data_IF_558150763244
#
_entry.id   IF_558150763244
#
_cell.length_a   1.000
_cell.length_b   1.000
_cell.length_c   1.000
_cell.angle_alpha   90.00
_cell.angle_beta   90.00
_cell.angle_gamma   90.00
#
_symmetry.space_group_name_H-M   'P 1'
#
loop_
_entity.id
_entity.type
_entity.pdbx_description
1 polymer ?
#
# COMPACT_ATOMS: atom_id res chain seq x y z
N UNK A 1 54.36 -2.68 -46.27
CA UNK A 1 52.79 -2.41 -45.67
C UNK A 1 52.78 -2.82 -44.37
N UNK A 2 51.86 -1.72 -43.89
CA UNK A 2 51.54 -2.10 -42.37
C UNK A 2 50.44 -2.38 -42.19
N UNK A 3 50.35 -3.27 -41.51
CA UNK A 3 48.57 -4.12 -41.29
C UNK A 3 48.21 -3.62 -39.80
N UNK A 4 46.95 -2.72 -39.94
CA UNK A 4 46.45 -2.17 -38.93
C UNK A 4 45.39 -3.27 -37.99
N UNK A 5 45.92 -3.68 -36.97
CA UNK A 5 44.99 -4.75 -36.23
C UNK A 5 44.25 -3.91 -35.41
N UNK A 6 42.76 -4.01 -36.35
CA UNK A 6 41.99 -3.07 -35.04
C UNK A 6 41.17 -4.29 -34.49
N UNK A 7 41.45 -3.96 -32.61
CA UNK A 7 40.90 -4.56 -31.86
C UNK A 7 39.61 -4.06 -31.35
N UNK A 8 38.52 -5.09 -32.06
CA UNK A 8 37.07 -4.93 -31.62
C UNK A 8 36.70 -5.12 -30.16
N UNK A 9 36.89 -4.33 -29.27
CA UNK A 9 35.76 -4.82 -28.07
C UNK A 9 34.71 -4.54 -27.94
N UNK A 10 33.66 -6.20 -27.94
CA UNK A 10 32.51 -6.38 -27.71
C UNK A 10 32.31 -5.96 -26.16
N UNK A 11 31.65 -5.27 -26.15
CA UNK A 11 31.16 -5.21 -24.59
C UNK A 11 29.85 -5.66 -24.32
N UNK A 12 30.25 -7.04 -23.71
CA UNK A 12 29.10 -7.88 -23.41
C UNK A 12 28.33 -7.06 -22.16
N UNK A 13 27.22 -6.59 -22.74
CA UNK A 13 26.06 -6.13 -21.46
C UNK A 13 25.53 -7.70 -20.53
N UNK A 14 25.96 -7.51 -19.49
CA UNK A 14 25.64 -8.33 -18.37
C UNK A 14 23.85 -7.89 -18.23
N UNK A 15 23.03 -8.69 -18.74
CA UNK A 15 21.34 -8.09 -18.12
C UNK A 15 21.43 -8.79 -16.76
N UNK A 16 21.82 -8.08 -15.99
CA UNK A 16 21.24 -8.64 -14.50
C UNK A 16 19.67 -9.04 -13.92
N UNK A 17 18.78 -10.23 -15.14
CA UNK A 17 17.82 -10.63 -14.31
C UNK A 17 18.02 -10.70 -12.79
N UNK A 18 16.80 -9.57 -12.68
CA UNK A 18 16.64 -9.47 -11.20
C UNK A 18 15.53 -10.58 -10.79
N UNK A 19 15.19 -11.83 -10.82
CA UNK A 19 14.25 -12.54 -9.99
C UNK A 19 14.05 -11.94 -8.63
N UNK A 20 13.44 -10.99 -8.70
CA UNK A 20 12.59 -10.72 -7.83
C UNK A 20 11.89 -11.47 -7.00
N UNK A 21 12.97 -11.83 -5.39
CA UNK A 21 11.78 -12.77 -4.69
C UNK A 21 10.48 -11.82 -4.33
N UNK A 22 9.81 -12.75 -4.17
CA UNK A 22 8.19 -12.19 -3.76
C UNK A 22 7.65 -13.40 -3.00
N UNK A 23 6.59 -12.61 -1.98
CA UNK A 23 5.96 -13.60 -1.05
C UNK A 23 4.67 -13.65 -2.37
N UNK A 24 4.91 -15.38 -2.03
CA UNK A 24 3.00 -15.45 -1.94
C UNK A 24 1.93 -15.83 -0.81
N UNK A 25 0.83 -15.07 -0.40
CA UNK A 25 -0.11 -14.69 0.22
C UNK A 25 -1.59 -15.36 -0.22
N UNK A 26 -2.43 -16.41 -0.12
CA UNK A 26 -3.85 -16.32 -0.36
C UNK A 26 -3.99 -16.17 -2.06
N UNK A 27 -2.65 -17.26 -2.79
CA UNK A 27 -3.05 -16.39 -4.50
C UNK A 27 -2.34 -15.63 -4.51
N UNK A 28 -2.31 -14.37 -3.57
CA UNK A 28 -1.71 -13.32 -4.28
C UNK A 28 0.03 -13.16 -4.09
N UNK A 29 0.54 -12.74 -5.00
CA UNK A 29 1.75 -12.43 -5.54
C UNK A 29 2.48 -11.19 -5.29
N UNK A 30 3.40 -10.62 -3.41
CA UNK A 30 3.53 -9.66 -3.30
C UNK A 30 4.72 -9.72 -3.36
N UNK A 31 4.83 -8.20 -4.36
CA UNK A 31 6.59 -7.92 -4.67
C UNK A 31 7.21 -7.41 -3.56
N UNK A 32 8.72 -7.98 -3.33
CA UNK A 32 9.81 -7.24 -2.49
C UNK A 32 9.88 -5.99 -2.16
N UNK A 33 9.66 -5.48 -3.74
CA UNK A 33 10.67 -4.13 -4.07
C UNK A 33 9.03 -3.24 -4.75
N UNK A 34 9.50 -1.87 -4.65
CA UNK A 34 8.11 -0.99 -5.18
C UNK A 34 9.12 0.21 -5.53
N UNK A 35 8.79 1.20 -6.44
CA UNK A 35 9.25 2.19 -6.63
C UNK A 35 7.97 3.07 -6.50
N UNK A 36 8.84 4.19 -5.32
CA UNK A 36 7.06 5.24 -6.04
C UNK A 36 8.01 6.88 -5.54
N UNK A 37 8.02 7.26 -6.57
CA UNK A 37 8.23 9.11 -6.65
C UNK A 37 9.92 8.59 -7.10
N UNK A 38 10.56 7.87 -7.62
CA UNK A 38 11.45 7.25 -8.43
C UNK A 38 11.83 6.46 -7.12
N UNK A 39 12.05 6.39 -5.77
CA UNK A 39 12.51 6.07 -4.78
C UNK A 39 12.48 4.60 -4.36
N UNK A 40 13.13 3.78 -4.56
CA UNK A 40 12.64 2.15 -4.06
C UNK A 40 12.40 2.00 -2.63
N UNK A 41 11.12 1.12 -2.38
CA UNK A 41 10.83 1.21 -1.26
C UNK A 41 11.10 -0.64 -1.07
N UNK A 42 11.05 -0.98 -0.02
CA UNK A 42 11.17 -2.83 0.06
C UNK A 42 9.80 -2.75 1.14
N UNK A 43 9.62 -4.17 0.97
CA UNK A 43 7.98 -5.07 1.64
C UNK A 43 8.89 -4.77 2.87
N UNK A 44 7.70 -3.70 3.51
CA UNK A 44 8.00 -3.79 5.12
C UNK A 44 6.87 -4.62 5.66
N UNK A 45 5.71 -5.15 5.64
CA UNK A 45 5.40 -6.51 5.76
C UNK A 45 3.76 -6.53 4.97
N UNK A 46 3.65 -8.12 5.24
CA UNK A 46 1.98 -7.86 4.04
C UNK A 46 1.09 -9.12 4.92
N UNK A 47 0.05 -8.74 5.17
CA UNK A 47 -0.86 -9.57 5.94
C UNK A 47 -2.69 -9.77 5.47
N UNK A 48 -3.20 -10.82 5.48
CA UNK A 48 -4.68 -10.70 5.66
C UNK A 48 -5.63 -10.40 5.76
N UNK A 49 -6.32 -9.41 5.47
CA UNK A 49 -7.48 -8.87 6.11
C UNK A 49 -8.69 -9.79 5.84
N UNK A 50 -9.15 -9.74 7.44
CA UNK A 50 -10.53 -10.90 7.56
C UNK A 50 -11.77 -9.97 7.75
N UNK A 51 -12.76 -10.34 7.39
CA UNK A 51 -14.10 -9.53 7.62
C UNK A 51 -15.01 -10.50 8.03
N UNK A 52 -15.93 -10.35 9.48
CA UNK A 52 -16.84 -11.51 9.78
C UNK A 52 -18.38 -10.86 9.00
N UNK A 53 -18.97 -11.66 8.11
CA UNK A 53 -20.29 -11.49 7.81
C UNK A 53 -21.25 -12.26 8.74
N UNK A 54 -21.75 -11.49 9.66
CA UNK A 54 -22.57 -12.99 10.65
C UNK A 54 -21.54 -13.44 11.68
N UNK A 55 -21.81 -14.79 11.26
CA UNK A 55 -20.64 -15.60 11.87
C UNK A 55 -19.71 -16.26 10.95
N UNK A 56 -19.36 -15.68 9.56
CA UNK A 56 -18.62 -16.56 8.52
C UNK A 56 -17.10 -15.44 8.53
N UNK A 57 -16.28 -16.00 8.74
CA UNK A 57 -15.12 -15.23 8.10
C UNK A 57 -15.03 -15.24 6.68
N UNK A 58 -14.56 -14.10 6.39
CA UNK A 58 -14.54 -13.74 4.76
C UNK A 58 -13.11 -12.90 4.49
N UNK A 59 -11.81 -13.69 4.07
CA UNK A 59 -10.74 -13.19 3.53
C UNK A 59 -11.07 -12.04 2.39
N UNK A 60 -11.11 -10.85 2.77
CA UNK A 60 -11.48 -9.75 2.40
C UNK A 60 -10.17 -9.09 1.17
N UNK A 61 -9.16 -8.79 1.83
CA UNK A 61 -7.70 -8.69 0.80
C UNK A 61 -6.45 -9.78 1.59
N UNK A 62 -5.85 -9.53 0.83
CA UNK A 62 -4.28 -9.18 1.43
C UNK A 62 -2.96 -7.53 1.30
N UNK A 63 -3.57 -7.27 2.20
CA UNK A 63 -2.88 -5.78 2.47
C UNK A 63 -1.36 -5.95 2.51
N UNK A 64 -0.65 -5.32 1.68
CA UNK A 64 1.27 -5.20 1.76
C UNK A 64 1.72 -3.34 1.87
N UNK A 65 2.37 -3.44 2.92
CA UNK A 65 2.86 -2.23 2.90
C UNK A 65 4.44 -2.00 2.92
N UNK A 66 4.75 -1.05 2.19
CA UNK A 66 6.44 -0.69 1.70
C UNK A 66 6.92 0.87 1.94
N UNK A 67 8.33 0.50 2.51
CA UNK A 67 8.68 1.62 3.25
C UNK A 67 9.80 1.97 2.92
N UNK A 68 10.77 2.99 2.48
CA UNK A 68 12.55 2.81 2.41
C UNK A 68 13.27 2.23 3.29
N UNK A 69 12.79 2.06 4.69
CA UNK A 69 13.85 1.40 5.76
C UNK A 69 12.91 0.46 6.74
N UNK A 70 13.05 -0.33 6.99
CA UNK A 70 12.20 -1.35 8.39
C UNK A 70 11.26 -0.30 9.28
N UNK A 71 10.28 -0.45 9.20
CA UNK A 71 9.24 0.17 10.34
C UNK A 71 8.80 -0.83 11.25
N UNK A 72 9.24 -1.02 12.59
CA UNK A 72 8.73 -1.92 13.17
C UNK A 72 7.89 -1.45 14.45
N UNK A 73 7.48 -0.17 14.18
CA UNK A 73 6.70 0.19 15.58
C UNK A 73 5.41 1.33 15.04
N UNK A 74 4.30 1.85 15.39
CA UNK A 74 3.27 3.08 15.30
C UNK A 74 4.09 4.41 15.01
N UNK A 75 5.17 4.69 16.31
CA UNK A 75 6.36 5.80 15.92
C UNK A 75 6.73 5.79 15.08
N UNK A 76 7.55 4.87 14.75
CA UNK A 76 8.36 4.88 13.91
C UNK A 76 7.75 4.94 12.37
N UNK A 77 6.49 4.34 12.03
CA UNK A 77 5.35 4.95 10.90
C UNK A 77 5.28 6.19 11.01
N UNK A 78 4.28 6.51 11.48
CA UNK A 78 4.08 8.01 12.18
C UNK A 78 4.82 9.28 12.04
N UNK A 79 6.14 8.66 12.46
CA UNK A 79 7.45 9.52 12.48
C UNK A 79 8.11 9.49 10.97
N UNK A 80 8.06 8.69 9.91
CA UNK A 80 8.40 8.27 8.45
C UNK A 80 7.90 9.64 7.81
N UNK A 81 9.54 10.15 7.37
CA UNK A 81 8.92 11.30 6.01
C UNK A 81 8.80 10.78 4.98
N UNK A 82 8.82 8.98 4.70
CA UNK A 82 8.34 8.73 3.14
C UNK A 82 8.93 8.71 2.33
N UNK A 83 9.15 8.08 1.05
CA UNK A 83 7.95 7.56 0.60
C UNK A 83 7.27 6.16 1.51
N UNK A 84 5.75 6.45 1.43
CA UNK A 84 4.72 4.85 2.07
C UNK A 84 4.00 4.45 0.65
N UNK A 85 3.80 3.18 0.84
CA UNK A 85 2.88 3.00 0.12
C UNK A 85 2.20 1.31 0.64
N UNK A 86 0.89 1.77 0.46
CA UNK A 86 -0.16 0.50 0.78
C UNK A 86 -0.62 -0.29 -0.79
N UNK A 87 -0.39 -1.26 -0.58
CA UNK A 87 -1.53 -2.10 -1.46
C UNK A 87 -2.51 -3.22 -0.86
N UNK A 88 -3.90 -3.16 -1.21
CA UNK A 88 -5.14 -3.81 -0.93
C UNK A 88 -5.02 -4.81 -2.10
N UNK A 89 -5.23 -5.65 -2.16
CA UNK A 89 -4.89 -7.13 -3.26
C UNK A 89 -6.11 -7.79 -3.02
N UNK A 90 -7.65 -7.44 -3.43
CA UNK A 90 -8.95 -8.32 -3.37
C UNK A 90 -8.61 -9.81 -3.48
N UNK A 91 -9.54 -10.09 -2.58
CA UNK A 91 -9.72 -12.06 -2.62
C UNK A 91 -11.23 -12.65 -3.42
N UNK A 92 -11.46 -10.92 -3.61
CA UNK A 92 -13.73 -11.43 -3.93
C UNK A 92 -13.54 -10.18 -4.79
N UNK A 93 -14.43 -10.46 -5.65
CA UNK A 93 -14.98 -8.51 -6.67
C UNK A 93 -16.01 -8.23 -5.26
N UNK A 94 -16.03 -7.19 -5.22
CA UNK A 94 -16.48 -6.15 -3.96
C UNK A 94 -17.04 -4.74 -5.25
N UNK A 95 -18.36 -4.64 -4.96
CA UNK A 95 -19.03 -3.45 -5.15
C UNK A 95 -18.71 -2.28 -4.96
N UNK A 96 -19.10 -0.86 -5.55
CA UNK A 96 -18.61 0.29 -5.05
C UNK A 96 -19.04 0.60 -3.74
N UNK A 97 -20.43 0.18 -3.90
CA UNK A 97 -21.12 0.32 -2.51
C UNK A 97 -20.42 -0.42 -1.54
N UNK A 98 -20.21 -1.55 -1.43
CA UNK A 98 -19.64 -2.42 -0.55
C UNK A 98 -17.88 -1.76 -0.09
N UNK A 99 -17.28 -1.31 -1.12
CA UNK A 99 -15.91 -0.53 -0.90
C UNK A 99 -16.24 0.39 0.19
N UNK A 100 -17.23 1.33 -0.40
CA UNK A 100 -17.19 3.08 0.48
C UNK A 100 -17.90 2.64 1.70
N UNK A 101 -18.61 1.53 1.64
CA UNK A 101 -19.22 1.24 3.27
C UNK A 101 -18.01 0.78 4.42
N UNK A 102 -17.37 -0.28 3.85
CA UNK A 102 -16.30 -0.86 4.29
C UNK A 102 -15.00 0.17 5.16
N UNK A 103 -14.80 1.22 3.86
CA UNK A 103 -13.94 1.83 4.34
C UNK A 103 -14.49 3.22 5.41
N UNK A 104 -15.85 3.48 5.06
CA UNK A 104 -16.82 4.20 6.08
C UNK A 104 -16.61 3.33 7.75
N UNK A 105 -16.71 2.30 7.59
CA UNK A 105 -16.63 1.35 8.85
C UNK A 105 -15.51 1.76 9.43
N UNK A 106 -14.07 1.12 8.91
CA UNK A 106 -13.21 1.27 9.40
C UNK A 106 -12.75 2.67 9.60
N UNK A 107 -12.77 3.68 8.57
CA UNK A 107 -12.84 4.76 9.35
C UNK A 107 -13.23 5.79 10.74
N UNK A 108 -14.53 5.00 10.93
CA UNK A 108 -15.22 5.10 11.95
C UNK A 108 -14.97 4.53 13.47
N UNK A 109 -14.56 3.25 13.01
CA UNK A 109 -14.10 2.15 14.59
C UNK A 109 -12.70 2.28 14.63
N UNK A 110 -12.01 2.67 13.43
CA UNK A 110 -10.42 2.59 13.79
C UNK A 110 -9.15 4.25 13.69
N UNK A 111 -9.99 5.09 12.76
CA UNK A 111 -9.01 6.32 12.92
C UNK A 111 -9.34 7.18 14.24
N UNK A 112 -8.11 7.33 14.63
CA UNK A 112 -7.73 7.92 16.21
C UNK A 112 -7.52 8.94 16.41
N UNK A 113 -6.76 9.40 14.99
CA UNK A 113 -6.47 10.93 14.93
C UNK A 113 -7.66 11.84 14.33
N UNK A 114 -7.53 13.07 14.56
CA UNK A 114 -8.66 13.70 14.24
C UNK A 114 -7.97 15.47 13.83
N UNK A 115 -8.48 15.95 13.02
CA UNK A 115 -7.70 17.42 12.70
C UNK A 115 -9.41 18.36 12.35
N UNK A 116 -9.43 19.28 12.75
CA UNK A 116 -10.40 19.97 11.54
C UNK A 116 -10.94 20.14 10.25
N UNK A 117 -10.16 19.61 9.19
CA UNK A 117 -10.66 19.60 7.67
C UNK A 117 -11.27 17.75 7.52
N UNK A 118 -11.18 17.06 8.71
CA UNK A 118 -11.15 15.63 8.53
C UNK A 118 -12.19 14.91 7.80
N UNK A 119 -13.32 15.59 7.92
CA UNK A 119 -14.63 15.76 7.19
C UNK A 119 -14.53 15.99 5.88
N UNK A 120 -14.62 16.68 5.35
CA UNK A 120 -13.72 17.25 4.09
C UNK A 120 -13.25 16.44 3.16
N UNK A 121 -11.78 16.26 3.72
CA UNK A 121 -10.98 15.07 3.23
C UNK A 121 -11.31 13.62 3.22
N UNK A 122 -12.23 12.95 4.30
CA UNK A 122 -12.93 11.55 4.40
C UNK A 122 -13.87 11.60 3.39
N UNK A 123 -14.47 12.98 2.78
CA UNK A 123 -15.56 12.76 1.75
C UNK A 123 -14.75 12.55 0.38
N UNK A 124 -13.89 13.19 0.35
CA UNK A 124 -13.11 13.22 -0.86
C UNK A 124 -12.47 12.12 -1.12
N UNK A 125 -11.66 11.30 -0.04
CA UNK A 125 -11.39 9.98 -0.06
C UNK A 125 -12.49 8.58 -0.35
N UNK A 126 -13.33 8.73 0.10
CA UNK A 126 -14.74 8.13 -0.24
C UNK A 126 -14.85 8.30 -1.91
N UNK A 127 -15.22 9.56 -2.36
CA UNK A 127 -15.19 9.43 -3.90
C UNK A 127 -14.11 9.13 -4.42
N UNK A 128 -13.38 8.49 -4.18
CA UNK A 128 -12.10 7.91 -5.38
C UNK A 128 -11.95 6.57 -5.29
N UNK A 129 -13.28 5.79 -4.77
CA UNK A 129 -13.15 4.48 -4.88
C UNK A 129 -14.35 3.87 -6.27
N UNK A 130 -14.04 3.04 -6.98
CA UNK A 130 -14.86 2.36 -7.38
C UNK A 130 -15.32 0.81 -7.13
N UNK A 131 -15.88 -0.09 -8.28
CA UNK A 131 -16.12 -1.12 -8.07
C UNK A 131 -14.60 -2.28 -7.65
N UNK A 132 -14.19 -3.28 -7.37
CA UNK A 132 -13.05 -3.88 -7.71
C UNK A 132 -13.39 -5.43 -7.99
N UNK A 133 -12.65 -6.08 -8.86
CA UNK A 133 -12.85 -7.28 -9.21
C UNK A 133 -12.15 -7.85 -8.29
N UNK A 134 -12.14 -9.42 -8.71
CA UNK A 134 -11.05 -10.31 -7.75
C UNK A 134 -9.93 -10.28 -8.49
N UNK A 135 -9.16 -10.30 -7.82
CA UNK A 135 -7.76 -9.68 -7.99
C UNK A 135 -7.08 -8.19 -8.21
N UNK A 136 -8.50 -7.53 -8.63
CA UNK A 136 -7.97 -6.11 -8.66
C UNK A 136 -7.14 -5.49 -7.35
N UNK A 137 -6.77 -4.16 -7.25
CA UNK A 137 -6.23 -3.72 -6.41
C UNK A 137 -6.22 -2.37 -6.20
N UNK A 138 -6.61 -1.37 -5.17
CA UNK A 138 -6.54 -0.49 -4.52
C UNK A 138 -4.98 -0.18 -3.72
N UNK A 139 -4.59 1.18 -4.35
CA UNK A 139 -2.96 1.43 -3.48
C UNK A 139 -3.17 3.00 -2.84
N UNK A 140 -2.63 3.12 -2.03
CA UNK A 140 -2.55 4.54 -1.25
C UNK A 140 -0.95 4.64 -1.26
N UNK A 141 -0.58 5.68 -2.31
CA UNK A 141 0.93 6.58 -1.46
C UNK A 141 1.04 7.62 -0.57
N UNK A 142 1.61 7.56 0.30
CA UNK A 142 1.95 8.79 1.19
C UNK A 142 3.68 9.56 0.39
N UNK A 143 3.69 10.73 -0.11
CA UNK A 143 4.53 11.32 -1.12
C UNK A 143 5.06 12.52 -0.17
N UNK A 144 5.78 13.01 0.35
CA UNK A 144 5.78 14.37 0.70
C UNK A 144 4.95 14.26 1.43
N UNK A 145 3.78 15.87 1.62
CA UNK A 145 2.47 15.25 2.15
C UNK A 145 1.32 15.14 1.59
N UNK A 146 1.11 15.04 0.66
CA UNK A 146 0.64 14.01 -0.19
C UNK A 146 -0.07 12.91 -0.16
N UNK A 147 -1.43 12.48 -0.02
CA UNK A 147 -1.76 11.45 0.04
C UNK A 147 -2.52 10.92 -1.76
N UNK A 148 -2.11 9.83 -2.44
CA UNK A 148 -2.45 10.00 -3.59
C UNK A 148 -3.21 8.76 -3.50
N UNK A 149 -4.19 8.03 -4.09
CA UNK A 149 -5.54 7.17 -4.09
C UNK A 149 -5.54 6.88 -5.61
N UNK A 150 -5.09 5.10 -5.52
CA UNK A 150 -5.15 4.43 -6.92
C UNK A 150 -5.79 3.36 -6.87
N UNK A 151 -6.65 2.97 -8.34
CA UNK A 151 -7.46 1.78 -8.54
C UNK A 151 -7.30 1.51 -9.64
N UNK A 152 -6.58 0.10 -9.40
CA UNK A 152 -5.64 -0.57 -10.54
C UNK A 152 -5.02 0.24 -11.25
N UNK A 153 -3.68 0.73 -10.48
CA UNK A 153 -2.64 1.50 -10.99
C UNK A 153 -3.67 3.21 -11.29
N UNK A 154 -4.60 3.41 -11.75
CA UNK A 154 -5.41 4.29 -12.29
C UNK A 154 -5.53 5.47 -10.73
N UNK A 155 -4.73 6.70 -11.09
CA UNK A 155 -4.59 7.91 -10.24
C UNK A 155 -6.24 8.32 -9.99
N UNK A 156 -6.69 8.12 -9.00
CA UNK A 156 -8.04 8.85 -8.68
C UNK A 156 -8.49 10.08 -7.86
N UNK A 157 -6.65 10.48 -7.27
CA UNK A 157 -6.79 11.96 -6.50
C UNK A 157 -6.11 12.05 -5.09
N UNK A 158 -5.62 13.25 -5.03
CA UNK A 158 -5.06 13.42 -4.35
C UNK A 158 -5.49 14.10 -2.95
N UNK A 159 -4.92 13.86 -1.59
CA UNK A 159 -5.60 14.56 -0.66
C UNK A 159 -4.27 15.34 -0.26
N UNK A 160 -4.22 16.45 0.11
CA UNK A 160 -2.87 17.41 0.00
C UNK A 160 -2.88 17.19 2.14
N UNK A 161 -1.83 17.44 2.87
CA UNK A 161 -1.54 17.58 3.68
C UNK A 161 -1.17 16.46 5.12
N UNK A 162 -0.63 16.40 5.76
CA UNK A 162 0.38 15.51 6.58
C UNK A 162 -0.54 15.09 7.71
N UNK A 163 -1.89 16.01 8.27
CA UNK A 163 -2.68 15.55 9.24
C UNK A 163 -3.79 14.67 8.35
N UNK A 164 -3.71 14.59 7.03
CA UNK A 164 -4.79 13.09 6.66
C UNK A 164 -3.89 11.81 6.11
N UNK A 165 -2.36 12.12 6.03
CA UNK A 165 -1.73 10.97 5.92
C UNK A 165 -1.75 10.01 7.57
N UNK A 166 -1.61 11.13 8.67
CA UNK A 166 -1.74 10.42 9.85
C UNK A 166 -3.29 9.75 10.59
N UNK A 167 -4.00 10.74 10.05
CA UNK A 167 -5.66 10.25 10.25
C UNK A 167 -5.51 8.70 9.61
N UNK A 168 -4.99 8.37 8.47
CA UNK A 168 -5.01 7.22 7.15
C UNK A 168 -4.07 6.25 8.15
N UNK A 169 -2.70 6.65 8.35
CA UNK A 169 -1.68 5.64 9.24
C UNK A 169 -2.58 5.16 10.27
N UNK A 170 -3.40 5.68 11.07
CA UNK A 170 -3.83 5.58 12.79
C UNK A 170 -4.84 4.16 12.14
N UNK A 171 -5.50 3.64 11.01
CA UNK A 171 -6.37 3.05 10.44
C UNK A 171 -5.87 1.43 10.67
N UNK A 172 -4.44 1.30 10.49
CA UNK A 172 -3.93 -0.14 10.66
C UNK A 172 -2.59 -0.04 11.74
N UNK A 173 -2.31 1.42 12.19
CA UNK A 173 -0.93 1.23 13.03
C UNK A 173 -1.19 2.19 14.46
N UNK A 174 -2.92 2.45 14.50
CA UNK A 174 -2.88 3.42 15.94
C UNK A 174 -3.34 2.38 16.79
N UNK A 175 -3.70 2.64 18.25
CA UNK A 175 -4.41 2.26 19.55
C UNK A 175 -5.32 1.52 19.12
N UNK A 176 -6.48 1.48 17.65
CA UNK A 176 -7.21 0.84 17.41
C UNK A 176 -7.43 0.07 16.02
N UNK A 177 -6.22 -0.91 15.89
CA UNK A 177 -6.44 -1.13 14.66
C UNK A 177 -7.63 -1.41 13.98
N UNK A 178 -7.58 -1.65 12.67
CA UNK A 178 -8.68 -2.60 11.88
C UNK A 178 -8.91 -4.07 12.29
N UNK A 179 -7.61 -4.33 12.68
CA UNK A 179 -6.99 -5.83 12.90
C UNK A 179 -5.41 -6.34 13.33
N UNK A 180 -5.36 -6.43 14.76
CA UNK A 180 -4.49 -6.29 15.25
C UNK A 180 -3.42 -7.36 14.75
N UNK A 181 -3.84 -8.57 14.34
CA UNK A 181 -2.74 -9.54 14.00
C UNK A 181 -2.09 -8.47 12.29
N UNK A 182 -2.91 -7.99 11.44
CA UNK A 182 -2.77 -7.17 10.60
C UNK A 182 -1.84 -6.21 10.79
N UNK A 183 -1.82 -5.86 11.98
CA UNK A 183 -1.00 -4.52 12.22
C UNK A 183 0.47 -5.05 12.35
N UNK A 184 0.62 -5.89 13.25
CA UNK A 184 1.96 -7.10 13.44
C UNK A 184 2.19 -7.49 12.25
N UNK A 185 1.69 -7.73 11.42
CA UNK A 185 2.25 -8.58 9.72
C UNK A 185 2.27 -7.53 9.17
N UNK A 186 2.29 -6.44 8.99
CA UNK A 186 2.45 -5.00 8.27
C UNK A 186 3.97 -4.20 8.59
N UNK A 187 3.91 -4.73 9.91
CA UNK A 187 5.27 -3.98 11.22
C UNK A 187 6.57 -5.17 10.68
N UNK A 188 6.03 -6.18 9.98
CA UNK A 188 6.93 -6.83 9.84
C UNK A 188 7.45 -8.06 11.18
N UNK A 189 6.81 -8.01 12.14
CA UNK A 189 6.79 -8.66 13.43
C UNK A 189 5.55 -10.13 13.00
#
# INVERSE_FOLDING_TARGET
MKYKTRVVLSALMLLSLHSGFSLEMEGVNVPQQKTVNGQALSLNGAGLRTVTLGFIPIKAYVASFYSPSPLKSEDAVLASPGPLQFTFTFLRAVSKNEVVQAWQNQIQASMTYTYPDLEKDRTAFLGMFGAITQGGAQMVQLVGTDTLVYDNETLKGTIPGRNFQKAFLSLWFGSKPIQADLKSALLGN
#
